data_IF_030411867302
#
_entry.id   IF_030411867302
#
_cell.length_a   1.000
_cell.length_b   1.000
_cell.length_c   1.000
_cell.angle_alpha   90.00
_cell.angle_beta   90.00
_cell.angle_gamma   90.00
#
_symmetry.space_group_name_H-M   'P 1'
#
loop_
_entity.id
_entity.type
_entity.pdbx_description
1 polymer ?
#
# COMPACT_ATOMS: atom_id res chain seq x y z
N UNK A 1 6.53 15.25 -19.31
CA UNK A 1 6.36 14.54 -17.77
C UNK A 1 5.51 15.08 -16.99
N UNK A 2 4.62 13.62 -16.81
CA UNK A 2 3.63 14.09 -15.75
C UNK A 2 3.67 15.03 -14.65
N UNK A 3 2.77 15.63 -14.40
CA UNK A 3 2.80 16.76 -13.80
C UNK A 3 2.84 16.11 -12.01
N UNK A 4 2.98 16.82 -11.37
CA UNK A 4 3.30 16.50 -9.44
C UNK A 4 1.75 15.85 -8.90
N UNK A 5 0.56 16.10 -9.75
CA UNK A 5 -0.86 16.27 -9.99
C UNK A 5 -1.32 15.05 -10.28
N UNK A 6 -1.33 14.91 -11.53
CA UNK A 6 -1.27 13.28 -12.35
C UNK A 6 -0.82 12.15 -11.71
N UNK A 7 0.89 12.28 -11.42
CA UNK A 7 1.35 11.24 -10.36
C UNK A 7 0.54 11.13 -9.18
N UNK A 8 0.05 11.80 -8.16
CA UNK A 8 -0.71 12.04 -6.78
C UNK A 8 -2.31 10.87 -7.08
N UNK A 9 -2.87 11.62 -8.10
CA UNK A 9 -3.99 10.85 -8.67
C UNK A 9 -3.96 9.42 -9.40
N UNK A 10 -2.82 8.98 -10.31
CA UNK A 10 -2.59 7.61 -10.61
C UNK A 10 -2.50 7.06 -9.29
N UNK A 11 -1.65 7.30 -8.18
CA UNK A 11 -1.54 6.65 -6.79
C UNK A 11 -2.32 5.94 -6.27
N UNK A 12 -3.47 7.25 -6.35
CA UNK A 12 -4.73 7.53 -5.58
C UNK A 12 -5.97 6.45 -6.14
N UNK A 13 -5.29 6.22 -7.49
CA UNK A 13 -6.29 4.76 -8.46
C UNK A 13 -5.66 3.89 -7.89
N UNK A 14 -4.47 3.48 -8.19
CA UNK A 14 -3.54 2.59 -7.69
C UNK A 14 -3.78 1.91 -6.42
N UNK A 15 -3.59 2.39 -5.20
CA UNK A 15 -3.93 2.78 -3.66
C UNK A 15 -5.46 2.01 -3.78
N UNK A 16 -6.12 2.34 -4.34
CA UNK A 16 -8.10 1.92 -4.36
C UNK A 16 -8.33 1.01 -4.79
N UNK A 17 -7.15 0.35 -6.43
CA UNK A 17 -7.49 -0.56 -6.76
C UNK A 17 -7.33 -1.95 -6.10
N UNK A 18 -5.76 -1.86 -6.06
CA UNK A 18 -5.74 -2.62 -4.53
C UNK A 18 -5.94 -2.59 -3.66
N UNK A 19 -6.50 -2.52 -3.09
CA UNK A 19 -7.83 -2.24 -1.42
C UNK A 19 -8.86 -3.11 -1.76
N UNK A 20 -9.52 -3.07 -3.39
CA UNK A 20 -10.78 -2.76 -3.73
C UNK A 20 -10.09 -4.74 -3.91
N UNK A 21 -9.27 -5.08 -4.84
CA UNK A 21 -8.72 -6.46 -5.13
C UNK A 21 -8.40 -7.16 -3.59
N UNK A 22 -8.35 -6.71 -2.51
CA UNK A 22 -8.05 -6.73 -1.39
C UNK A 22 -9.53 -7.38 -0.35
N UNK A 23 -10.44 -6.29 -0.92
CA UNK A 23 -11.32 -6.79 -0.19
C UNK A 23 -12.08 -7.81 -0.97
N UNK A 24 -12.24 -7.85 -2.09
CA UNK A 24 -12.90 -9.22 -2.64
C UNK A 24 -11.66 -10.61 -2.46
N UNK A 25 -10.59 -10.39 -2.27
CA UNK A 25 -9.71 -11.90 -1.54
C UNK A 25 -10.30 -11.84 -0.51
N UNK A 26 -10.15 -11.26 0.79
CA UNK A 26 -10.85 -11.43 2.08
C UNK A 26 -11.64 -11.62 2.01
N UNK A 27 -12.72 -11.45 1.44
CA UNK A 27 -14.14 -11.97 1.48
C UNK A 27 -14.19 -13.39 1.27
N UNK A 28 -13.18 -13.93 1.07
CA UNK A 28 -13.31 -15.33 0.51
C UNK A 28 -12.64 -15.94 1.29
N UNK A 29 -12.27 -15.26 2.76
CA UNK A 29 -10.94 -15.49 3.77
C UNK A 29 -12.19 -15.00 5.27
N UNK A 30 -11.88 -15.56 6.59
CA UNK A 30 -12.32 -15.01 7.47
C UNK A 30 -11.52 -13.68 8.28
N UNK A 31 -11.43 -12.63 7.67
CA UNK A 31 -11.41 -11.27 8.20
C UNK A 31 -9.47 -11.40 7.94
N UNK A 32 -9.14 -10.38 7.61
CA UNK A 32 -7.87 -9.52 7.66
C UNK A 32 -7.91 -8.16 7.06
N UNK A 33 -6.56 -7.53 7.51
CA UNK A 33 -6.42 -5.81 7.21
C UNK A 33 -5.80 -5.08 6.16
N UNK A 34 -5.73 -5.73 5.09
CA UNK A 34 -5.43 -4.85 4.13
C UNK A 34 -5.70 -3.59 3.43
N UNK A 35 -6.92 -3.59 3.96
CA UNK A 35 -7.21 -2.10 3.67
C UNK A 35 -6.86 -0.65 4.12
N UNK A 36 -5.70 -1.19 5.39
CA UNK A 36 -4.41 0.38 5.82
C UNK A 36 -4.21 1.11 4.89
N UNK A 37 -3.89 0.29 3.77
CA UNK A 37 -2.92 1.05 3.15
C UNK A 37 -3.36 2.27 2.20
N UNK A 38 -4.73 1.70 1.67
CA UNK A 38 -5.43 2.97 1.01
C UNK A 38 -6.16 4.43 1.68
N UNK A 39 -6.82 3.49 3.05
CA UNK A 39 -7.10 4.83 4.44
C UNK A 39 -6.01 5.83 4.38
N UNK A 40 -4.76 4.80 4.95
CA UNK A 40 -3.61 6.06 5.79
C UNK A 40 -2.88 6.51 4.41
N UNK A 41 -2.77 6.28 2.68
CA UNK A 41 -2.07 7.07 1.95
C UNK A 41 -3.00 7.99 1.85
N UNK A 42 -4.96 7.88 2.24
CA UNK A 42 -5.98 9.05 1.76
C UNK A 42 -5.35 10.13 2.95
N UNK A 43 -5.29 9.74 4.29
CA UNK A 43 -4.78 10.58 5.28
C UNK A 43 -3.49 11.66 5.05
N UNK A 44 -2.36 10.84 4.74
CA UNK A 44 -1.36 11.67 4.06
C UNK A 44 -1.58 12.64 3.14
N UNK A 45 -2.34 12.18 1.97
CA UNK A 45 -2.50 13.40 1.57
C UNK A 45 -3.45 14.56 1.66
N UNK A 46 -3.43 14.67 2.70
CA UNK A 46 -4.33 15.57 4.05
C UNK A 46 -3.31 16.08 5.10
N UNK A 47 -2.11 15.89 5.07
CA UNK A 47 -0.77 16.09 5.64
C UNK A 47 -0.48 18.32 5.40
N UNK A 48 -0.28 18.27 6.34
CA UNK A 48 -0.61 19.77 7.12
C UNK A 48 0.76 20.18 7.32
N UNK A 49 1.60 19.45 7.49
CA UNK A 49 3.08 20.13 7.25
C UNK A 49 4.43 18.85 6.75
N UNK A 50 5.68 19.23 5.98
CA UNK A 50 6.38 18.04 5.94
C UNK A 50 6.55 17.20 6.86
N UNK A 51 6.85 17.56 8.43
CA UNK A 51 6.62 16.95 9.61
C UNK A 51 5.64 15.63 9.53
N UNK A 52 4.66 16.27 9.29
CA UNK A 52 3.10 15.32 9.58
C UNK A 52 3.35 14.35 8.37
N UNK A 53 3.30 14.89 6.89
CA UNK A 53 3.91 13.91 5.71
C UNK A 53 4.62 12.81 6.35
N UNK A 54 5.92 13.45 6.45
CA UNK A 54 7.24 11.72 6.79
C UNK A 54 6.12 10.96 7.80
N UNK A 55 5.81 11.61 8.63
CA UNK A 55 4.94 10.68 10.27
C UNK A 55 3.89 9.57 9.19
N UNK A 56 3.00 10.49 8.23
CA UNK A 56 1.82 9.60 7.41
C UNK A 56 2.54 8.71 6.68
N UNK A 57 3.57 9.14 5.69
CA UNK A 57 3.92 8.26 5.11
C UNK A 57 4.79 7.67 4.85
N UNK A 58 5.54 7.23 6.16
CA UNK A 58 5.97 5.72 6.86
C UNK A 58 5.49 5.15 7.31
N UNK A 59 4.18 5.38 8.16
CA UNK A 59 3.06 3.99 8.38
C UNK A 59 2.59 3.93 6.98
N UNK A 60 2.46 4.24 5.77
CA UNK A 60 1.42 3.76 4.51
C UNK A 60 2.41 2.88 4.42
N UNK A 61 4.31 3.07 4.23
CA UNK A 61 4.79 2.04 3.60
C UNK A 61 5.08 0.84 4.38
N UNK A 62 4.76 0.86 5.89
CA UNK A 62 4.82 -0.91 6.25
C UNK A 62 3.76 -1.31 6.17
N UNK A 63 2.42 -0.54 5.73
CA UNK A 63 1.03 -1.80 5.65
C UNK A 63 1.44 -2.59 4.00
N UNK A 64 1.79 -2.58 3.05
CA UNK A 64 2.16 -3.41 2.19
C UNK A 64 2.94 -4.10 2.39
N UNK A 65 4.35 -3.88 3.14
CA UNK A 65 4.71 -5.19 3.48
C UNK A 65 3.92 -6.07 4.68
N UNK A 66 3.19 -5.29 5.73
CA UNK A 66 2.78 -6.22 6.61
C UNK A 66 1.44 -7.18 5.30
N UNK A 67 0.97 -6.41 4.69
CA UNK A 67 -0.13 -7.10 3.32
C UNK A 67 0.70 -8.57 3.12
N UNK A 68 2.20 -8.70 2.37
CA UNK A 68 2.86 -9.12 1.71
C UNK A 68 2.97 -10.43 2.98
N UNK A 69 3.27 -10.11 4.02
CA UNK A 69 3.64 -11.21 5.02
C UNK A 69 2.33 -12.11 5.48
N UNK A 70 1.13 -11.15 5.45
CA UNK A 70 -0.58 -12.02 5.61
C UNK A 70 -0.60 -13.50 4.19
N UNK A 71 0.03 -12.28 3.15
CA UNK A 71 -0.54 -13.16 1.92
C UNK A 71 1.06 -14.56 2.07
N UNK A 72 1.94 -14.41 2.36
CA UNK A 72 3.16 -15.56 2.84
C UNK A 72 2.29 -16.04 3.91
N UNK A 73 1.75 -16.02 4.90
CA UNK A 73 1.10 -16.73 5.90
C UNK A 73 0.14 -17.45 5.23
N UNK A 74 -1.01 -16.45 4.45
CA UNK A 74 -2.16 -17.83 3.61
C UNK A 74 -1.89 -18.68 3.16
N UNK A 75 -0.38 -18.41 2.00
CA UNK A 75 0.41 -19.56 1.41
C UNK A 75 0.62 -20.98 2.12
N UNK A 76 1.67 -20.64 3.09
CA UNK A 76 2.46 -21.71 4.14
C UNK A 76 1.21 -21.85 5.29
N UNK A 77 -0.20 -21.50 5.27
CA UNK A 77 -1.04 -22.56 6.03
C UNK A 77 -1.63 -23.25 5.10
N UNK A 78 -1.44 -23.22 4.04
CA UNK A 78 -2.36 -24.00 2.66
C UNK A 78 -3.70 -23.58 2.68
N UNK A 79 -4.09 -22.02 3.16
CA UNK A 79 -5.44 -21.60 2.98
C UNK A 79 -5.54 -21.20 1.65
N UNK A 80 -5.04 -20.85 0.73
CA UNK A 80 -4.68 -20.39 -0.48
C UNK A 80 -3.50 -21.02 -1.11
N UNK A 81 -3.97 -21.03 -2.40
CA UNK A 81 -2.57 -21.22 -3.52
C UNK A 81 -1.63 -20.13 -3.93
N UNK A 82 -0.64 -20.12 -4.08
CA UNK A 82 0.65 -19.32 -4.11
C UNK A 82 -0.33 -18.44 -5.43
N UNK A 83 -0.27 -19.58 -6.50
CA UNK A 83 -0.62 -18.57 -8.09
C UNK A 83 -1.42 -17.48 -7.63
N UNK A 84 -2.49 -17.48 -6.82
CA UNK A 84 -3.83 -16.27 -6.67
C UNK A 84 -2.84 -14.99 -5.70
N UNK A 85 -1.90 -15.30 -5.41
CA UNK A 85 -1.05 -14.36 -4.64
C UNK A 85 -0.45 -13.28 -5.50
N UNK A 86 0.06 -13.71 -6.51
CA UNK A 86 1.29 -13.47 -7.16
C UNK A 86 1.16 -11.88 -8.06
N UNK A 87 -0.07 -11.68 -8.43
CA UNK A 87 -0.79 -10.05 -9.09
C UNK A 87 -0.64 -9.15 -7.71
N UNK A 88 -1.19 -9.32 -6.17
CA UNK A 88 -1.17 -8.89 -5.10
C UNK A 88 0.18 -8.48 -4.63
N UNK A 89 1.04 -9.50 -4.46
CA UNK A 89 2.17 -9.32 -4.52
C UNK A 89 3.35 -9.13 -4.94
N UNK A 90 3.20 -8.54 -6.57
CA UNK A 90 3.80 -7.75 -7.34
C UNK A 90 3.40 -6.61 -7.31
N UNK A 91 1.63 -6.09 -6.61
CA UNK A 91 1.56 -4.95 -6.40
C UNK A 91 1.99 -3.93 -5.38
N UNK A 92 2.16 -5.48 -3.93
CA UNK A 92 2.69 -4.81 -3.07
C UNK A 92 4.12 -4.18 -3.16
N UNK A 93 4.92 -5.32 -3.89
CA UNK A 93 6.06 -4.60 -3.88
C UNK A 93 6.42 -3.25 -5.22
N UNK A 94 5.84 -2.93 -5.99
CA UNK A 94 6.03 -1.81 -6.12
C UNK A 94 5.05 -0.37 -5.53
N UNK A 95 3.79 -0.88 -4.36
CA UNK A 95 3.48 0.17 -3.44
C UNK A 95 4.52 0.42 -2.71
N UNK A 96 5.71 -0.45 -2.03
CA UNK A 96 6.78 -0.40 -1.26
C UNK A 96 7.58 0.33 -1.42
N UNK A 97 8.26 0.36 -3.00
CA UNK A 97 9.09 1.09 -3.70
C UNK A 97 8.52 2.44 -3.61
N UNK A 98 7.51 2.64 -4.25
CA UNK A 98 6.78 4.03 -4.26
C UNK A 98 6.59 4.79 -3.24
N UNK A 99 6.39 4.35 -1.92
CA UNK A 99 6.18 5.10 -0.82
C UNK A 99 7.34 5.31 0.16
N UNK A 100 8.16 4.02 -0.06
CA UNK A 100 9.95 4.17 0.37
C UNK A 100 10.70 5.22 -0.52
N UNK A 101 10.54 5.48 -1.85
CA UNK A 101 11.00 6.60 -2.10
C UNK A 101 10.77 7.81 -2.01
N UNK A 102 9.34 7.94 -1.79
CA UNK A 102 8.51 9.03 -1.04
C UNK A 102 8.82 9.63 -0.21
N UNK A 103 9.08 8.74 0.80
CA UNK A 103 9.33 8.76 2.62
C UNK A 103 11.23 9.29 2.15
N UNK A 104 12.13 8.76 1.77
CA UNK A 104 13.21 9.21 1.09
C UNK A 104 13.69 10.84 0.78
N UNK A 105 12.69 10.90 -0.28
CA UNK A 105 12.78 12.25 -0.73
C UNK A 105 12.18 13.53 0.03
N UNK A 106 10.76 12.58 1.12
CA UNK A 106 10.86 13.77 1.84
C UNK A 106 11.82 14.26 2.97
N UNK A 107 12.09 13.32 3.36
CA UNK A 107 13.34 13.15 4.25
C UNK A 107 14.32 14.17 4.03
N UNK A 108 14.76 13.96 3.07
CA UNK A 108 16.07 14.89 2.14
C UNK A 108 15.50 16.26 1.88
N UNK A 109 14.22 16.60 2.08
CA UNK A 109 14.02 18.12 1.38
C UNK A 109 13.86 18.39 3.11
N UNK A 110 14.14 18.19 3.82
CA UNK A 110 13.44 18.74 4.93
C UNK A 110 14.76 19.24 6.35
#
# INVERSE_FOLDING_TARGET
MKSRLEKVKELQDRTKRFAVAIVQFCSRLPQTGATGVAANYRADCRARSAADFISKISIVAEEPDETLFWLELLVDADIIESRLTLELSAECHELLKIFSASLATAKANR
#
